data_IF_547520549862
#
_entry.id   IF_547520549862
#
_cell.length_a   1.000
_cell.length_b   1.000
_cell.length_c   1.000
_cell.angle_alpha   90.00
_cell.angle_beta   90.00
_cell.angle_gamma   90.00
#
_symmetry.space_group_name_H-M   'P 1'
#
loop_
_entity.id
_entity.type
_entity.pdbx_description
1 polymer ?
#
# COMPACT_ATOMS: atom_id res chain seq x y z
N UNK A 1 5.10 -3.00 -6.21
CA UNK A 1 4.05 -1.82 -5.85
C UNK A 1 4.26 -0.86 -7.69
N UNK A 2 3.02 -0.71 -8.00
CA UNK A 2 3.07 -0.50 -9.15
C UNK A 2 3.79 1.36 -9.67
N UNK A 3 4.59 1.22 -10.62
CA UNK A 3 5.12 2.59 -10.85
C UNK A 3 5.08 3.67 -10.41
N UNK A 4 3.38 3.93 -10.47
CA UNK A 4 2.77 5.33 -10.74
C UNK A 4 1.75 5.67 -9.91
N UNK A 5 1.19 6.46 -9.16
CA UNK A 5 0.33 6.85 -8.29
C UNK A 5 -1.19 6.50 -8.60
N UNK A 6 -1.32 7.40 -9.86
CA UNK A 6 -2.59 6.86 -10.64
C UNK A 6 -2.65 5.33 -11.01
N UNK A 7 -1.98 4.88 -11.56
CA UNK A 7 -1.97 3.29 -11.60
C UNK A 7 -2.00 2.60 -10.23
N UNK A 8 -1.86 2.56 -8.91
CA UNK A 8 -2.26 2.64 -7.92
C UNK A 8 -3.55 2.92 -7.81
N UNK A 9 -3.86 3.93 -7.74
CA UNK A 9 -5.40 4.27 -7.55
C UNK A 9 -6.45 3.94 -8.05
N UNK A 10 -6.24 3.16 -9.53
CA UNK A 10 -7.04 2.76 -10.58
C UNK A 10 -7.03 1.40 -10.13
N UNK A 11 -6.15 0.68 -9.60
CA UNK A 11 -5.86 -0.75 -9.11
C UNK A 11 -6.70 -0.64 -7.98
N UNK A 12 -6.85 0.13 -6.69
CA UNK A 12 -7.48 0.52 -5.54
C UNK A 12 -8.90 0.61 -5.37
N UNK A 13 -9.15 1.43 -6.56
CA UNK A 13 -10.92 1.45 -7.07
C UNK A 13 -11.26 0.90 -7.36
N UNK A 14 -11.35 -0.94 -7.45
CA UNK A 14 -12.24 -2.00 -7.72
C UNK A 14 -12.21 -3.01 -6.31
N UNK A 15 -11.98 -2.53 -5.60
CA UNK A 15 -12.14 -3.34 -3.92
C UNK A 15 -14.15 -2.90 -3.64
N UNK A 16 -14.66 -2.19 -4.16
CA UNK A 16 -15.80 -1.66 -3.30
C UNK A 16 -17.14 -1.50 -4.62
N UNK A 17 -17.92 -2.43 -4.46
CA UNK A 17 -18.84 -2.92 -5.06
C UNK A 17 -20.44 -2.84 -4.40
N UNK A 18 -21.23 -2.59 -5.07
CA UNK A 18 -22.72 -2.68 -4.33
C UNK A 18 -22.80 -2.83 -2.90
N UNK A 19 -22.57 -1.25 -1.81
CA UNK A 19 -22.83 -0.67 -0.93
C UNK A 19 -21.64 -1.59 0.43
N UNK A 20 -20.84 -3.11 -0.05
CA UNK A 20 -19.63 -3.16 0.81
C UNK A 20 -19.07 -2.33 0.67
N UNK A 21 -18.00 -1.84 1.73
CA UNK A 21 -16.77 -1.70 2.16
C UNK A 21 -15.57 -2.57 1.39
N UNK A 22 -14.96 -2.16 -0.08
CA UNK A 22 -13.33 -2.81 -0.08
C UNK A 22 -12.19 -2.76 0.53
N UNK A 23 -11.62 -3.76 0.50
CA UNK A 23 -10.06 -3.65 1.30
C UNK A 23 -8.72 -3.90 0.04
N UNK A 24 -7.92 -3.24 0.38
CA UNK A 24 -6.74 -3.45 -0.34
C UNK A 24 -5.42 -3.37 0.63
N UNK A 25 -4.91 -4.67 0.06
CA UNK A 25 -3.19 -4.98 0.81
C UNK A 25 -1.74 -4.57 0.06
N UNK A 26 -1.16 -3.98 0.43
CA UNK A 26 -0.33 -3.44 -0.40
C UNK A 26 1.32 -4.14 0.34
N UNK A 27 2.05 -4.51 -0.75
CA UNK A 27 3.13 -4.84 0.09
C UNK A 27 4.40 -3.81 -0.57
N UNK A 28 4.67 -3.41 0.41
CA UNK A 28 6.11 -2.61 0.02
C UNK A 28 7.31 -3.02 0.55
N UNK A 29 8.55 -2.55 -0.04
CA UNK A 29 9.97 -2.60 0.56
C UNK A 29 10.20 -1.62 0.66
N UNK A 30 11.35 -0.71 1.66
CA UNK A 30 11.61 0.38 1.61
C UNK A 30 12.27 1.26 0.65
N UNK A 31 12.39 0.60 -0.30
CA UNK A 31 12.82 1.62 -1.59
C UNK A 31 11.05 2.43 -1.98
N UNK A 32 9.73 2.01 -2.03
CA UNK A 32 8.59 2.31 -1.83
C UNK A 32 8.10 3.07 -1.00
N UNK A 33 8.71 3.70 -0.37
CA UNK A 33 8.60 4.63 1.17
C UNK A 33 8.28 6.03 0.22
N UNK A 34 9.11 6.33 -0.40
CA UNK A 34 8.71 7.76 -1.28
C UNK A 34 6.91 7.80 -2.24
N UNK A 35 7.12 6.10 -2.47
CA UNK A 35 5.59 6.45 -3.31
C UNK A 35 4.86 6.03 -2.38
N UNK A 36 5.09 5.61 -1.02
CA UNK A 36 3.84 5.65 -0.27
C UNK A 36 3.21 6.67 0.20
N UNK A 37 4.39 8.05 0.56
CA UNK A 37 3.96 8.97 0.91
C UNK A 37 3.00 9.42 0.22
N UNK A 38 3.33 9.75 -1.59
CA UNK A 38 2.96 10.57 -2.64
C UNK A 38 1.19 9.92 -2.31
N UNK A 39 0.86 8.58 -2.41
CA UNK A 39 -0.10 8.81 -1.84
C UNK A 39 -1.39 8.36 -1.20
N UNK A 40 -0.58 8.67 -0.25
CA UNK A 40 -0.93 9.01 1.52
C UNK A 40 -1.68 10.37 1.06
N UNK A 41 -0.73 10.95 0.41
CA UNK A 41 -0.86 12.68 0.47
C UNK A 41 -1.90 12.47 -0.54
N UNK A 42 -2.53 12.19 -1.73
CA UNK A 42 -3.45 12.10 -2.80
C UNK A 42 -4.66 11.57 -1.95
N UNK A 43 -4.53 10.76 -1.16
CA UNK A 43 -5.80 9.91 -0.17
C UNK A 43 -6.11 10.74 1.09
N UNK A 44 -5.23 12.00 1.17
CA UNK A 44 -5.43 12.80 2.71
C UNK A 44 -5.31 11.76 3.63
N UNK A 45 -4.98 10.61 3.75
CA UNK A 45 -5.10 9.34 4.99
C UNK A 45 -4.00 8.69 4.69
N UNK A 46 -3.64 8.46 6.08
CA UNK A 46 -2.55 7.46 6.39
C UNK A 46 -2.97 6.07 6.19
N UNK A 47 -2.06 5.01 5.61
CA UNK A 47 -2.18 3.56 5.06
C UNK A 47 -1.83 3.14 6.64
N UNK A 48 -2.50 1.95 6.85
CA UNK A 48 -2.32 1.52 8.17
C UNK A 48 -0.68 0.19 7.83
N UNK A 49 0.19 0.52 8.71
CA UNK A 49 1.67 -0.44 8.29
C UNK A 49 1.21 -1.46 9.25
N UNK A 50 1.85 -2.74 8.52
CA UNK A 50 2.57 -3.92 9.32
C UNK A 50 3.40 -4.32 8.76
N UNK A 51 4.27 -4.75 9.90
CA UNK A 51 5.60 -5.11 9.74
C UNK A 51 5.13 -6.75 9.77
N UNK A 52 5.76 -7.67 9.08
CA UNK A 52 5.75 -9.18 9.01
C UNK A 52 7.58 -9.11 10.31
N UNK A 53 7.05 -9.81 11.60
CA UNK A 53 8.82 -9.95 12.22
C UNK A 53 9.60 -11.03 11.47
N UNK A 54 8.97 -12.14 11.40
CA UNK A 54 9.83 -13.31 10.71
C UNK A 54 10.61 -13.38 9.15
N UNK A 55 10.13 -11.73 8.69
CA UNK A 55 10.73 -11.46 7.13
C UNK A 55 11.81 -10.66 7.81
N UNK A 56 11.68 -9.76 8.85
CA UNK A 56 12.96 -8.86 9.11
C UNK A 56 13.91 -9.57 9.74
N UNK A 57 13.93 -10.79 10.16
CA UNK A 57 14.53 -11.95 10.91
C UNK A 57 15.60 -12.37 9.87
N UNK A 58 14.54 -13.00 9.11
CA UNK A 58 15.53 -13.62 7.84
C UNK A 58 16.45 -13.00 6.93
N UNK A 59 16.66 -11.15 7.15
CA UNK A 59 17.15 -10.72 6.34
C UNK A 59 18.65 -10.42 7.22
N UNK A 60 18.76 -10.25 8.75
CA UNK A 60 20.21 -10.12 9.84
C UNK A 60 20.76 -11.60 9.51
N UNK A 61 20.82 -12.70 8.49
CA UNK A 61 21.54 -14.19 8.94
C UNK A 61 22.28 -14.27 7.23
#
# INVERSE_FOLDING_TARGET
>A
MPNTVDAYIHRIGRTGRAKNKGEALTFVVPNDEYMVRQIEAILKAKIDRRTIDMLIMAKHQ
#
